data_IF_719939747228
#
_entry.id   IF_719939747228
#
_cell.length_a   1.000
_cell.length_b   1.000
_cell.length_c   1.000
_cell.angle_alpha   90.00
_cell.angle_beta   90.00
_cell.angle_gamma   90.00
#
_symmetry.space_group_name_H-M   'P 1'
#
loop_
_entity.id
_entity.type
_entity.pdbx_description
1 polymer ?
#
# COMPACT_ATOMS: atom_id res chain seq x y z
N UNK A 1 -11.10 -0.49 8.40
CA UNK A 1 -9.86 -0.91 8.11
C UNK A 1 -8.73 -0.09 7.53
N UNK A 2 -7.54 0.19 8.34
CA UNK A 2 -6.60 1.08 7.42
C UNK A 2 -5.68 -0.01 7.28
N UNK A 3 -4.66 0.08 5.71
CA UNK A 3 -3.18 -0.32 5.76
C UNK A 3 -2.89 0.93 5.58
N UNK A 4 -1.37 0.78 6.33
CA UNK A 4 -0.52 1.84 5.90
C UNK A 4 0.68 1.09 4.77
N UNK A 5 1.30 2.06 4.11
CA UNK A 5 1.83 1.79 2.52
C UNK A 5 3.03 2.52 3.11
N UNK A 6 4.67 2.19 3.18
CA UNK A 6 5.75 2.31 3.87
C UNK A 6 6.86 2.18 2.91
N UNK A 7 6.88 3.33 1.83
CA UNK A 7 7.87 3.66 0.99
C UNK A 7 9.49 3.74 2.10
N UNK A 8 10.42 2.82 2.31
CA UNK A 8 11.96 3.46 3.21
C UNK A 8 12.76 3.80 2.45
N UNK A 9 12.48 3.93 0.98
CA UNK A 9 13.61 3.84 -0.15
C UNK A 9 13.12 4.90 -1.02
N UNK A 10 14.27 5.59 -1.76
CA UNK A 10 13.46 6.19 -3.05
C UNK A 10 12.36 5.42 -4.14
N UNK A 11 11.97 6.07 -4.31
CA UNK A 11 10.75 5.81 -5.68
C UNK A 11 12.29 5.83 -6.93
N UNK A 12 12.00 4.82 -8.10
CA UNK A 12 12.82 4.86 -9.28
C UNK A 12 12.23 6.50 -9.60
N UNK A 13 13.44 7.34 -10.61
CA UNK A 13 13.25 8.41 -10.86
C UNK A 13 11.62 8.62 -12.10
N UNK A 14 11.31 7.36 -12.49
CA UNK A 14 10.06 7.51 -13.13
C UNK A 14 8.68 7.38 -12.37
N UNK A 15 8.67 7.27 -11.14
CA UNK A 15 7.45 6.77 -10.22
C UNK A 15 7.58 7.89 -9.50
N UNK A 16 6.56 8.84 -9.19
CA UNK A 16 6.37 9.51 -7.24
C UNK A 16 5.59 9.47 -7.04
N UNK A 17 4.93 9.81 -6.21
CA UNK A 17 4.24 9.19 -4.80
C UNK A 17 2.41 8.93 -5.63
N UNK A 18 2.56 9.54 -6.54
CA UNK A 18 1.15 9.84 -6.75
C UNK A 18 0.54 8.81 -7.64
N UNK A 19 1.91 8.23 -8.81
CA UNK A 19 1.60 6.96 -9.55
C UNK A 19 1.23 5.82 -8.41
N UNK A 20 2.09 5.91 -7.15
CA UNK A 20 1.90 5.03 -5.92
C UNK A 20 0.11 4.80 -5.34
N UNK A 21 -0.09 6.12 -5.71
CA UNK A 21 -1.77 6.50 -5.19
C UNK A 21 -2.74 5.48 -6.08
N UNK A 22 -2.38 6.29 -7.17
CA UNK A 22 -3.25 5.96 -8.39
C UNK A 22 -3.04 4.36 -8.84
N UNK A 23 -2.20 3.44 -8.57
CA UNK A 23 -1.81 1.90 -8.54
C UNK A 23 -2.17 1.46 -7.69
N UNK A 24 -2.37 1.22 -6.13
CA UNK A 24 -3.29 1.13 -5.05
C UNK A 24 -4.47 1.60 -5.08
N UNK A 25 -4.71 2.87 -5.31
CA UNK A 25 -6.43 2.81 -6.01
C UNK A 25 -7.01 1.91 -6.55
N UNK A 26 -6.37 2.11 -8.11
CA UNK A 26 -7.04 1.01 -8.84
C UNK A 26 -7.14 -1.03 -8.48
N UNK A 27 -6.19 -0.90 -7.67
CA UNK A 27 -6.01 -2.68 -6.84
C UNK A 27 -6.96 -2.68 -5.89
N UNK A 28 -7.55 -1.33 -5.31
CA UNK A 28 -8.92 -1.29 -4.37
C UNK A 28 -9.86 -1.57 -5.34
N UNK A 29 -9.82 -0.72 -6.08
CA UNK A 29 -11.77 -0.61 -6.81
C UNK A 29 -12.38 0.04 -6.03
N UNK A 30 -13.77 -0.79 -5.59
CA UNK A 30 -14.95 -0.57 -4.86
C UNK A 30 -14.33 -0.84 -3.39
N UNK A 31 -13.32 -1.08 -2.79
CA UNK A 31 -13.00 -2.13 -1.51
C UNK A 31 -12.70 -1.01 -0.77
N UNK A 32 -12.39 0.33 -0.89
CA UNK A 32 -11.64 1.56 -0.17
C UNK A 32 -11.23 2.40 -0.96
N UNK A 33 -9.74 3.17 -0.77
CA UNK A 33 -9.84 4.73 -0.61
C UNK A 33 -8.07 5.01 -0.85
N UNK A 34 -7.49 5.25 -0.96
CA UNK A 34 -6.15 5.96 -0.69
C UNK A 34 -6.40 7.45 0.41
N UNK A 35 -6.06 7.16 1.16
CA UNK A 35 -7.05 8.70 2.37
C UNK A 35 -6.17 9.42 2.72
N UNK A 36 -4.89 9.42 3.02
CA UNK A 36 -3.46 9.78 3.83
C UNK A 36 -2.46 9.65 3.15
N UNK A 37 -1.37 10.32 3.01
CA UNK A 37 0.11 10.63 2.54
C UNK A 37 0.39 12.00 3.78
N UNK A 38 2.36 11.55 3.29
CA UNK A 38 2.84 12.16 4.46
C UNK A 38 4.16 11.55 3.84
N UNK A 39 5.31 12.18 4.97
CA UNK A 39 6.85 12.19 4.17
C UNK A 39 7.52 12.53 5.32
N UNK A 40 8.34 12.21 5.48
CA UNK A 40 9.30 12.35 7.06
C UNK A 40 10.64 11.64 6.95
N UNK A 41 11.77 11.81 8.17
CA UNK A 41 12.98 10.85 7.99
C UNK A 41 13.21 9.83 7.85
N UNK A 42 12.45 9.06 7.99
CA UNK A 42 12.07 7.67 7.73
C UNK A 42 11.29 7.03 6.03
N UNK A 43 11.14 7.85 5.78
CA UNK A 43 10.55 7.77 4.54
C UNK A 43 9.54 8.42 4.19
N UNK A 44 8.30 7.69 3.13
CA UNK A 44 7.26 8.47 2.34
C UNK A 44 6.02 6.89 3.12
N UNK A 45 5.00 7.49 3.52
CA UNK A 45 3.96 6.90 3.58
C UNK A 45 2.45 7.21 2.52
N UNK A 46 1.11 5.89 2.38
CA UNK A 46 0.31 6.46 2.34
C UNK A 46 -0.71 5.63 3.10
N UNK A 47 -1.78 6.28 3.55
CA UNK A 47 -2.92 5.55 4.54
C UNK A 47 -4.21 4.93 3.07
N UNK A 48 -4.23 3.25 3.29
CA UNK A 48 -5.60 3.02 2.47
C UNK A 48 -6.54 2.58 3.25
N UNK A 49 -7.54 3.34 3.22
CA UNK A 49 -8.91 2.93 3.91
C UNK A 49 -9.49 1.64 3.15
N UNK A 50 -10.23 0.66 3.86
CA UNK A 50 -10.75 -0.56 3.27
C UNK A 50 -12.50 -0.22 4.26
N UNK A 51 -13.64 -0.39 2.90
CA UNK A 51 -14.84 0.10 3.24
C UNK A 51 -15.35 -1.45 4.59
N UNK A 52 -15.88 -0.61 5.35
CA UNK A 52 -16.22 -1.56 6.86
C UNK A 52 -16.77 -3.36 6.12
N UNK A 53 -17.56 -3.17 5.05
CA UNK A 53 -18.53 -4.29 4.86
C UNK A 53 -17.61 -5.17 4.05
N UNK A 54 -16.22 -4.90 3.67
CA UNK A 54 -15.50 -5.56 2.64
C UNK A 54 -14.80 -7.21 3.03
N UNK A 55 -15.40 -8.10 2.99
CA UNK A 55 -15.26 -9.77 3.88
C UNK A 55 -14.02 -9.75 3.89
N UNK A 56 -13.28 -9.44 3.55
CA UNK A 56 -11.71 -10.00 3.18
C UNK A 56 -10.71 -9.29 3.18
N UNK A 57 -10.52 -8.50 3.78
CA UNK A 57 -9.23 -7.16 4.10
C UNK A 57 -7.83 -8.36 3.90
N UNK A 58 -7.72 -9.39 3.77
CA UNK A 58 -6.40 -10.34 3.30
C UNK A 58 -6.36 -10.12 2.05
N UNK A 59 -7.36 -10.44 1.41
CA UNK A 59 -7.81 -10.70 -0.17
C UNK A 59 -7.54 -9.30 -0.71
N UNK A 60 -7.75 -8.09 0.02
CA UNK A 60 -7.82 -6.48 -0.55
C UNK A 60 -6.28 -6.37 -0.37
N UNK A 61 -5.54 -6.63 0.77
CA UNK A 61 -4.04 -6.53 0.88
C UNK A 61 -3.01 -7.71 0.09
N UNK A 62 -3.69 -8.74 -0.51
CA UNK A 62 -2.72 -9.33 -1.18
C UNK A 62 -2.69 -8.69 -2.92
N UNK A 63 -4.42 -8.29 -3.55
CA UNK A 63 -4.63 -7.68 -4.34
C UNK A 63 -3.49 -6.52 -4.58
N UNK A 64 -2.86 -5.38 -3.47
CA UNK A 64 -2.42 -4.22 -2.93
C UNK A 64 -1.06 -4.74 -3.33
N UNK A 65 -0.29 -5.43 -2.68
CA UNK A 65 0.62 -6.09 -2.99
C UNK A 65 1.09 -7.04 -4.08
N UNK A 66 0.10 -7.49 -5.00
CA UNK A 66 0.56 -7.85 -6.69
C UNK A 66 1.02 -6.75 -7.22
N UNK A 67 -0.10 -5.78 -7.30
CA UNK A 67 -0.16 -4.95 -7.94
C UNK A 67 1.39 -3.40 -7.96
N UNK A 68 1.81 -3.59 -6.19
CA UNK A 68 3.31 -3.19 -6.10
C UNK A 68 4.25 -4.47 -6.83
N UNK A 69 3.77 -5.36 -6.86
CA UNK A 69 5.33 -6.28 -7.53
C UNK A 69 5.57 -6.09 -8.65
N UNK A 70 4.22 -6.26 -9.49
CA UNK A 70 4.27 -5.85 -10.90
C UNK A 70 4.83 -4.59 -11.35
N UNK A 71 5.21 -3.55 -10.45
CA UNK A 71 5.89 -2.55 -11.02
C UNK A 71 7.09 -2.53 -10.19
N UNK A 72 7.58 -3.68 -9.75
CA UNK A 72 8.74 -3.42 -9.24
C UNK A 72 8.54 -3.10 -8.20
N UNK A 73 8.00 -2.37 -7.28
CA UNK A 73 7.77 -2.16 -5.78
C UNK A 73 7.47 -2.47 -4.91
N UNK A 74 7.75 -4.25 -5.19
CA UNK A 74 7.84 -5.12 -3.96
C UNK A 74 8.32 -5.12 -3.01
N UNK A 75 9.27 -3.76 -2.53
CA UNK A 75 9.85 -3.77 -1.34
C UNK A 75 8.99 -2.78 -0.09
N UNK A 76 8.58 -2.21 -1.02
CA UNK A 76 7.25 -1.28 0.07
C UNK A 76 6.84 -2.07 0.68
N UNK A 77 6.44 -1.61 1.90
CA UNK A 77 5.86 -2.54 3.19
C UNK A 77 4.25 -1.94 3.45
N UNK A 78 3.45 -3.14 3.21
CA UNK A 78 2.18 -3.10 3.55
C UNK A 78 1.74 -3.61 5.30
N UNK A 79 1.03 -2.88 5.71
CA UNK A 79 1.16 -2.85 7.48
C UNK A 79 -0.09 -2.70 7.88
N UNK A 80 -1.13 -3.96 7.98
CA UNK A 80 -2.37 -3.57 8.67
C UNK A 80 -2.57 -2.66 10.19
N UNK A 81 -3.47 -1.78 10.41
CA UNK A 81 -3.63 -1.12 11.62
C UNK A 81 -3.21 -1.77 13.05
N UNK A 82 -3.69 -3.51 12.76
CA UNK A 82 -3.74 -4.26 13.85
C UNK A 82 -2.56 -4.58 14.20
N UNK A 83 -1.63 -4.20 13.55
CA UNK A 83 0.02 -5.34 13.14
C UNK A 83 0.87 -4.47 13.42
N UNK A 84 2.14 -4.75 14.62
CA UNK A 84 3.19 -4.01 15.42
C UNK A 84 4.33 -3.88 14.04
N UNK A 85 3.89 -4.39 13.22
CA UNK A 85 4.88 -4.95 12.01
C UNK A 85 4.43 -4.63 10.23
N UNK A 86 5.09 -4.05 9.41
CA UNK A 86 4.30 -4.27 8.44
C UNK A 86 5.28 -5.70 7.37
N UNK A 87 4.75 -6.27 6.50
CA UNK A 87 5.77 -6.81 5.39
C UNK A 87 6.02 -6.44 4.14
N UNK A 88 6.75 -7.02 3.21
CA UNK A 88 7.41 -5.77 1.88
C UNK A 88 6.31 -6.77 1.13
N UNK A 89 5.69 -6.11 -0.01
CA UNK A 89 4.56 -6.52 -0.87
C UNK A 89 4.79 -7.92 -0.85
N UNK A 90 6.46 -8.25 -1.58
CA UNK A 90 7.15 -9.45 -2.45
C UNK A 90 6.91 -10.77 -1.44
N UNK A 91 7.02 -10.33 0.03
CA UNK A 91 6.76 -11.56 0.79
C UNK A 91 5.04 -11.53 1.29
N UNK A 92 4.46 -11.35 0.75
CA UNK A 92 2.94 -10.60 1.22
C UNK A 92 2.32 -11.68 -0.24
N UNK A 93 2.41 -11.70 -1.34
CA UNK A 93 2.59 -12.74 -2.73
C UNK A 93 2.57 -14.30 -2.76
#
# INVERSE_FOLDING_TARGET
MFIEVIGRRLLPDHIDRDDVEDLLADALGTDGEVTGAGTGETGWHLDVEIVADTPNSRQVLRRLAIALVEQNLGWIVLRREQELSGRPAQEIV
#
